data_IF_965381047307
#
_entry.id   IF_965381047307
#
_cell.length_a   1.000
_cell.length_b   1.000
_cell.length_c   1.000
_cell.angle_alpha   90.00
_cell.angle_beta   90.00
_cell.angle_gamma   90.00
#
_symmetry.space_group_name_H-M   'P 1'
#
loop_
_entity.id
_entity.type
_entity.pdbx_description
1 polymer ?
#
# COMPACT_ATOMS: atom_id res chain seq x y z
N UNK A 1 0.84 5.18 -1.74
CA UNK A 1 1.12 4.09 -1.09
C UNK A 1 1.90 2.65 -1.54
N UNK A 2 2.45 2.30 -0.11
CA UNK A 2 2.36 0.58 -0.53
C UNK A 2 1.12 -0.62 0.30
N UNK A 3 0.64 -1.09 -0.46
CA UNK A 3 -0.27 -2.30 -0.31
C UNK A 3 0.07 -3.59 0.11
N UNK A 4 -0.03 -4.02 1.36
CA UNK A 4 -0.03 -5.06 1.66
C UNK A 4 0.06 -6.84 0.87
N UNK A 5 0.99 -6.41 0.10
CA UNK A 5 0.87 -7.52 -0.98
C UNK A 5 1.79 -8.43 -0.91
N UNK A 6 2.16 -9.39 -1.79
CA UNK A 6 3.17 -10.23 -1.85
C UNK A 6 4.61 -9.07 -2.48
N UNK A 7 4.31 -8.61 -2.93
CA UNK A 7 5.08 -7.15 -3.83
C UNK A 7 5.67 -6.70 -2.63
N UNK A 8 5.30 -5.66 -1.90
CA UNK A 8 5.98 -5.34 -1.03
C UNK A 8 6.25 -6.15 0.09
N UNK A 9 6.06 -7.38 0.35
CA UNK A 9 6.50 -8.71 1.28
C UNK A 9 7.68 -8.79 0.70
N UNK A 10 8.05 -8.98 -0.53
CA UNK A 10 9.19 -9.21 -1.43
C UNK A 10 10.12 -8.06 -1.30
N UNK A 11 9.72 -6.82 -1.10
CA UNK A 11 10.37 -5.54 -1.33
C UNK A 11 11.40 -5.47 0.53
N UNK A 12 10.27 -5.95 1.30
CA UNK A 12 10.65 -6.31 2.63
C UNK A 12 12.14 -6.83 2.98
N UNK A 13 12.12 -8.09 2.30
CA UNK A 13 12.62 -9.16 2.13
C UNK A 13 13.97 -8.61 1.83
N UNK A 14 14.17 -7.56 0.50
CA UNK A 14 15.10 -7.37 0.11
C UNK A 14 15.73 -5.85 1.00
N UNK A 15 15.13 -5.21 1.12
CA UNK A 15 14.98 -4.55 2.10
C UNK A 15 15.94 -5.11 3.41
N UNK A 16 15.64 -5.99 4.25
CA UNK A 16 16.56 -6.67 5.16
C UNK A 16 17.43 -7.29 5.17
N UNK A 17 17.65 -8.22 3.67
CA UNK A 17 18.71 -8.34 3.46
C UNK A 17 19.92 -7.36 2.86
N UNK A 18 19.19 -6.15 2.64
CA UNK A 18 20.62 -5.85 1.78
C UNK A 18 21.15 -4.53 2.99
N UNK A 19 19.98 -4.30 3.90
CA UNK A 19 20.57 -3.48 5.41
C UNK A 19 21.16 -3.90 6.75
N UNK A 20 20.49 -5.29 6.60
CA UNK A 20 20.78 -5.75 7.75
C UNK A 20 19.91 -5.85 9.00
N UNK A 21 19.01 -4.97 8.34
CA UNK A 21 17.65 -4.91 9.37
C UNK A 21 16.71 -5.81 9.64
N UNK A 22 15.87 -5.84 10.38
CA UNK A 22 14.82 -7.17 10.45
C UNK A 22 13.47 -7.03 9.65
N UNK A 23 13.08 -8.07 9.14
CA UNK A 23 11.91 -8.12 8.28
C UNK A 23 10.38 -7.17 8.94
N UNK A 24 10.51 -7.19 9.87
CA UNK A 24 9.86 -6.21 10.45
C UNK A 24 9.79 -4.58 10.40
N UNK A 25 11.06 -4.54 10.55
CA UNK A 25 11.46 -3.03 10.84
C UNK A 25 11.24 -2.61 8.79
N UNK A 26 11.91 -3.57 8.24
CA UNK A 26 11.76 -3.30 7.13
C UNK A 26 10.30 -2.45 6.49
N UNK A 27 9.17 -3.86 7.05
CA UNK A 27 8.08 -4.04 6.65
C UNK A 27 7.35 -2.45 7.42
N UNK A 28 8.27 -1.79 8.25
CA UNK A 28 7.69 -0.99 9.08
C UNK A 28 8.33 0.46 8.76
N UNK A 29 9.06 0.50 7.78
CA UNK A 29 9.89 1.73 7.33
C UNK A 29 9.09 1.69 5.91
N UNK A 30 8.13 0.80 5.15
CA UNK A 30 7.22 0.91 4.30
C UNK A 30 6.11 1.59 4.32
N UNK A 31 5.68 0.93 5.62
CA UNK A 31 4.42 1.45 5.85
C UNK A 31 4.45 3.32 6.42
N UNK A 32 5.79 3.47 6.68
CA UNK A 32 5.95 5.12 7.17
C UNK A 32 6.05 6.01 5.69
N UNK A 33 6.37 5.25 4.52
CA UNK A 33 5.93 6.31 3.90
C UNK A 33 4.19 6.39 2.77
N UNK A 34 3.06 5.89 3.54
CA UNK A 34 1.99 6.12 4.01
C UNK A 34 1.98 6.74 4.37
N UNK A 35 0.78 8.09 4.63
CA UNK A 35 0.19 8.93 5.01
C UNK A 35 -0.76 8.60 6.06
N UNK A 36 -1.04 7.48 5.90
CA UNK A 36 -1.78 6.67 7.47
C UNK A 36 -0.70 5.60 8.29
N UNK A 37 0.46 5.57 7.75
CA UNK A 37 1.42 5.40 8.88
C UNK A 37 1.49 3.76 8.73
N UNK A 38 0.93 3.39 7.89
CA UNK A 38 0.50 1.89 7.67
C UNK A 38 -0.10 1.43 6.28
N UNK A 39 0.53 0.04 6.02
CA UNK A 39 -0.10 -0.43 4.72
C UNK A 39 -1.57 -0.34 4.45
N UNK A 40 -1.62 -0.44 3.31
CA UNK A 40 -2.84 -0.67 3.04
C UNK A 40 -3.10 -1.86 2.50
N UNK A 41 -4.81 -2.19 3.09
CA UNK A 41 -5.23 -3.93 2.60
C UNK A 41 -5.06 -3.76 1.26
N UNK A 42 -4.80 -5.07 0.69
CA UNK A 42 -5.83 -4.95 -0.74
C UNK A 42 -7.13 -5.11 -0.90
N UNK A 43 -8.18 -5.39 0.34
CA UNK A 43 -9.32 -5.41 0.23
C UNK A 43 -9.87 -3.81 -0.06
N UNK A 44 -9.35 -2.82 0.77
CA UNK A 44 -9.57 -1.37 0.49
C UNK A 44 -9.11 -0.53 -0.72
N UNK A 45 -8.42 -1.30 -1.56
CA UNK A 45 -7.86 -0.84 -2.84
C UNK A 45 -8.87 -1.58 -3.50
N UNK A 46 -9.34 -2.79 -3.54
CA UNK A 46 -10.44 -3.42 -3.91
C UNK A 46 -11.99 -2.89 -3.87
N UNK A 47 -12.28 -2.44 -2.37
CA UNK A 47 -13.34 -1.37 -2.74
C UNK A 47 -13.52 -0.62 -3.24
N UNK A 48 -12.42 0.48 -3.27
CA UNK A 48 -12.31 1.64 -3.85
C UNK A 48 -13.09 1.60 -5.48
N UNK A 49 -12.05 0.43 -6.03
CA UNK A 49 -12.14 -0.40 -7.27
C UNK A 49 -13.83 -0.52 -7.68
N UNK A 50 -14.38 -1.25 -7.02
CA UNK A 50 -15.61 -1.57 -7.25
C UNK A 50 -16.36 -0.36 -6.73
N UNK A 51 -16.35 0.37 -6.17
CA UNK A 51 -16.96 1.76 -5.91
C UNK A 51 -17.02 2.67 -7.21
N UNK A 52 -15.93 2.67 -7.90
CA UNK A 52 -15.93 3.63 -9.31
C UNK A 52 -16.38 2.81 -10.81
N UNK A 53 -16.78 1.65 -10.59
CA UNK A 53 -17.28 0.61 -11.35
C UNK A 53 -19.18 0.72 -11.14
N UNK A 54 -19.55 1.70 -10.63
CA UNK A 54 -20.47 2.25 -10.26
C UNK A 54 -21.07 3.80 -10.41
N UNK A 55 -19.94 4.27 -10.28
CA UNK A 55 -19.63 5.71 -10.42
C UNK A 55 -19.52 5.89 -11.93
N UNK A 56 -20.84 6.74 -12.46
CA UNK A 56 -20.49 7.11 -13.96
C UNK A 56 -20.26 8.71 -14.17
N UNK A 57 -19.52 9.17 -13.08
CA UNK A 57 -19.32 10.51 -12.86
C UNK A 57 -17.71 11.17 -13.23
N UNK A 58 -17.29 10.00 -12.28
CA UNK A 58 -15.73 10.24 -12.52
C UNK A 58 -15.11 9.33 -13.62
N UNK A 59 -14.06 10.49 -13.71
CA UNK A 59 -13.51 10.00 -15.31
C UNK A 59 -11.98 10.79 -15.38
N UNK A 60 -11.19 10.13 -15.94
CA UNK A 60 -9.93 10.88 -15.75
C UNK A 60 -9.28 11.45 -14.43
N UNK A 61 -9.75 11.40 -13.14
CA UNK A 61 -9.37 11.63 -12.33
C UNK A 61 -8.23 11.18 -11.71
N UNK A 62 -7.33 11.21 -10.59
CA UNK A 62 -6.40 10.12 -9.38
C UNK A 62 -7.67 10.22 -8.31
N UNK A 63 -7.90 9.57 -7.67
CA UNK A 63 -7.76 8.86 -6.86
C UNK A 63 -7.06 8.06 -5.83
N UNK A 64 -6.85 9.00 -4.53
CA UNK A 64 -5.68 8.60 -3.25
C UNK A 64 -6.32 7.84 -2.11
N UNK A 65 -5.11 6.55 -2.25
CA UNK A 65 -5.80 5.71 -0.98
C UNK A 65 -4.43 6.01 -0.62
N UNK A 66 -4.69 6.25 0.62
CA UNK A 66 -3.23 6.95 1.52
C UNK A 66 -3.47 6.13 2.78
N UNK A 67 -4.63 5.23 2.82
CA UNK A 67 -4.57 4.24 4.72
C UNK A 67 -4.81 5.38 5.56
N UNK A 68 -5.41 6.87 5.59
CA UNK A 68 -6.29 6.82 6.62
C UNK A 68 -7.30 6.25 7.29
#
# INVERSE_FOLDING_TARGET
GYVATDLTWNGARKIAAKTGKSFDEAVQAMARINPGGRLIEPAEVAAAAVKLLWDEGTNGETVILDGS
#
